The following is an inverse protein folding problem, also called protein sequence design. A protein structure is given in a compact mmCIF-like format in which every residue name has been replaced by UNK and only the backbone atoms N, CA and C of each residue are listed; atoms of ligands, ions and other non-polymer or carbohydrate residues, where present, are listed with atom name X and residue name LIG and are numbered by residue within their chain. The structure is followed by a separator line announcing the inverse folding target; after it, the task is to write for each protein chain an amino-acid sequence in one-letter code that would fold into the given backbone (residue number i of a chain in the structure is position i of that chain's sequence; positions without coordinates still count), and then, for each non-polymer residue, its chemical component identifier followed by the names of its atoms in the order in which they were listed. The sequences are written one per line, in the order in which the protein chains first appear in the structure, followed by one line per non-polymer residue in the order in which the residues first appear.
data_IF_523685344150
#
_entry.id   IF_523685344150
#
_cell.length_a   1.000
_cell.length_b   1.000
_cell.length_c   1.000
_cell.angle_alpha   90.00
_cell.angle_beta   90.00
_cell.angle_gamma   90.00
#
_symmetry.space_group_name_H-M   'P 1'
#
loop_
_entity.id
_entity.type
_entity.pdbx_description
1 polymer ?
#
# COMPACT_ATOMS: atom_id res chain seq x y z
N UNK A 1 -21.87 7.60 7.36
CA UNK A 1 -20.71 7.83 7.98
C UNK A 1 -20.11 6.89 7.12
N UNK A 2 -19.01 7.69 6.52
CA UNK A 2 -17.75 6.62 5.63
C UNK A 2 -16.76 5.71 5.79
N UNK A 3 -17.83 4.27 5.83
CA UNK A 3 -17.12 3.33 6.46
C UNK A 3 -15.28 3.29 5.40
N UNK A 4 -14.14 3.23 6.34
CA UNK A 4 -12.87 3.32 5.60
C UNK A 4 -12.68 2.65 5.25
N UNK A 5 -12.51 1.51 4.10
CA UNK A 5 -11.70 0.21 4.38
C UNK A 5 -10.78 0.36 5.01
N UNK A 6 -10.29 -0.78 6.21
CA UNK A 6 -9.40 -1.05 6.67
C UNK A 6 -8.23 -1.68 5.89
N UNK A 7 -7.25 -0.86 5.77
CA UNK A 7 -6.43 -0.95 5.00
C UNK A 7 -4.95 -2.14 5.86
N UNK A 8 -5.02 -2.99 4.96
CA UNK A 8 -4.25 -4.65 5.18
C UNK A 8 -3.14 -4.59 4.39
N UNK A 9 -2.03 -5.15 5.17
CA UNK A 9 -1.09 -5.60 4.73
C UNK A 9 -1.30 -6.83 3.76
N UNK A 10 -0.66 -6.75 2.69
CA UNK A 10 -1.41 -8.00 1.78
C UNK A 10 -0.42 -9.10 1.87
N UNK A 11 1.15 -9.15 2.69
CA UNK A 11 1.63 -10.53 3.56
C UNK A 11 0.93 -11.00 4.78
N UNK A 12 1.07 -10.67 5.83
CA UNK A 12 0.77 -10.77 6.96
C UNK A 12 -0.95 -10.19 7.51
N UNK A 13 -2.04 -9.99 6.21
CA UNK A 13 -3.70 -9.22 6.63
C UNK A 13 -3.22 -8.54 7.83
N UNK A 14 -2.11 -7.81 8.52
CA UNK A 14 -2.40 -6.95 9.44
C UNK A 14 -2.77 -5.21 8.97
N UNK A 15 -4.35 -5.17 10.11
CA UNK A 15 -4.51 -3.93 10.01
C UNK A 15 -3.59 -2.82 9.64
N UNK A 16 -3.21 -1.90 9.29
CA UNK A 16 -2.45 -0.68 9.17
C UNK A 16 -2.96 0.41 9.54
N UNK A 17 -2.29 0.57 11.34
CA UNK A 17 -3.36 1.50 11.42
C UNK A 17 -2.71 3.44 11.58
N UNK A 18 -3.90 4.28 11.65
CA UNK A 18 -3.81 5.84 11.04
C UNK A 18 -2.57 6.15 11.99
N UNK A 19 -1.37 6.69 10.79
CA UNK A 19 0.10 7.17 11.26
C UNK A 19 0.42 6.53 11.40
N UNK A 20 0.64 4.94 11.07
CA UNK A 20 1.84 3.81 11.03
C UNK A 20 1.95 4.20 9.64
N UNK A 21 3.62 3.80 9.70
CA UNK A 21 4.57 4.15 8.66
C UNK A 21 4.33 2.73 7.66
N UNK A 22 3.64 2.92 6.13
CA UNK A 22 3.60 1.52 5.57
C UNK A 22 4.27 1.69 3.74
N UNK A 23 4.44 0.79 3.40
CA UNK A 23 5.49 0.81 2.03
C UNK A 23 3.75 0.33 1.33
N UNK A 24 4.35 1.12 -0.07
CA UNK A 24 3.06 0.67 -1.68
C UNK A 24 4.03 0.13 -2.11
N UNK A 25 4.18 -1.01 -2.69
CA UNK A 25 4.73 -1.73 -3.47
C UNK A 25 3.71 -1.38 -4.84
N UNK A 26 3.80 -0.82 -5.97
CA UNK A 26 3.03 -0.86 -7.09
C UNK A 26 4.30 -0.52 -8.30
N UNK A 27 3.83 -0.76 -9.77
CA UNK A 27 4.59 -0.71 -10.97
C UNK A 27 4.63 1.41 -11.21
N UNK A 28 5.63 1.55 -11.54
CA UNK A 28 5.87 3.53 -11.80
C UNK A 28 4.55 3.24 -13.13
N UNK A 29 4.14 3.91 -12.61
CA UNK A 29 2.78 4.58 -13.71
C UNK A 29 3.13 5.13 -15.14
N UNK A 30 2.49 5.03 -16.12
CA UNK A 30 3.14 5.81 -17.45
C UNK A 30 2.80 7.03 -17.36
N UNK A 31 4.23 7.82 -17.98
CA UNK A 31 4.08 9.33 -18.35
C UNK A 31 2.65 9.73 -18.42
N UNK A 32 2.24 10.52 -17.65
CA UNK A 32 0.97 11.76 -18.07
C UNK A 32 -0.09 11.86 -17.14
N UNK A 33 0.01 10.48 -16.34
CA UNK A 33 -1.15 9.98 -15.16
C UNK A 33 -1.33 11.37 -13.80
N UNK A 34 -2.47 11.90 -14.00
CA UNK A 34 -2.67 13.02 -13.09
C UNK A 34 -3.26 12.50 -12.01
N UNK A 35 -3.83 11.87 -11.67
CA UNK A 35 -4.46 10.98 -10.15
C UNK A 35 -3.84 9.66 -9.88
N UNK A 36 -2.89 9.72 -9.17
CA UNK A 36 -1.76 9.22 -8.35
C UNK A 36 -2.62 8.26 -7.07
N UNK A 37 -3.36 9.05 -6.42
CA UNK A 37 -3.98 8.25 -5.34
C UNK A 37 -5.07 7.06 -6.04
N UNK A 38 -5.96 7.41 -6.77
CA UNK A 38 -6.60 6.28 -7.54
C UNK A 38 -5.74 5.22 -8.21
N UNK A 39 -4.21 5.59 -8.66
CA UNK A 39 -3.64 4.43 -8.89
C UNK A 39 -3.42 3.72 -7.87
N UNK A 40 -2.97 4.03 -7.09
CA UNK A 40 -2.18 3.55 -5.53
C UNK A 40 -3.31 2.89 -5.02
N UNK A 41 -4.93 3.30 -5.00
CA UNK A 41 -5.94 2.47 -4.70
C UNK A 41 -6.02 1.24 -5.60
N UNK A 42 -6.09 1.29 -6.84
CA UNK A 42 -5.89 0.35 -8.01
C UNK A 42 -4.67 -1.18 -7.90
N UNK A 43 -4.00 -0.41 -8.30
CA UNK A 43 -2.57 -1.41 -8.19
C UNK A 43 -1.87 -1.47 -6.80
N UNK A 44 -1.74 -0.63 -5.69
CA UNK A 44 -0.69 -0.29 -4.80
C UNK A 44 -1.20 -1.25 -3.90
N UNK A 45 -0.18 -2.31 -3.83
CA UNK A 45 0.27 -3.27 -3.04
C UNK A 45 0.68 -2.56 -1.42
N UNK A 46 -0.12 -2.44 -0.50
CA UNK A 46 -0.05 -2.01 0.74
C UNK A 46 1.04 -3.27 1.82
N UNK A 47 2.27 -2.70 2.57
CA UNK A 47 2.98 -3.83 3.01
C UNK A 47 3.35 -3.06 4.74
N UNK A 48 2.97 -3.53 5.60
CA UNK A 48 3.85 -2.99 7.32
C UNK A 48 5.08 -2.83 6.63
N UNK A 49 5.99 -2.73 7.67
CA UNK A 49 7.46 -2.71 7.92
C UNK A 49 8.20 -3.72 8.46
N UNK A 50 7.87 -5.00 8.92
CA UNK A 50 8.12 -6.33 8.88
C UNK A 50 8.16 -6.50 7.60
N UNK A 51 7.44 -6.65 7.23
CA UNK A 51 6.92 -7.26 5.74
C UNK A 51 7.24 -6.85 4.26
N UNK A 52 7.80 -5.86 4.72
CA UNK A 52 8.51 -5.01 3.18
C UNK A 52 10.02 -5.46 3.88
N UNK A 53 10.78 -5.48 4.31
CA UNK A 53 11.74 -6.04 4.75
C UNK A 53 12.42 -7.22 3.99
N UNK A 54 11.17 -8.36 4.36
CA UNK A 54 11.67 -9.47 3.89
C UNK A 54 11.34 -9.66 2.55
N UNK A 55 10.61 -8.88 1.83
CA UNK A 55 10.15 -8.49 0.20
C UNK A 55 11.68 -8.04 -0.30
N UNK A 56 11.88 -6.91 0.47
CA UNK A 56 13.41 -6.14 -0.14
C UNK A 56 14.91 -6.95 0.22
N UNK A 57 14.94 -8.35 0.61
CA UNK A 57 16.07 -8.78 0.90
C UNK A 57 15.93 -10.15 0.07
N UNK A 58 15.05 -9.90 -0.92
CA UNK A 58 15.49 -11.35 -1.92
C UNK A 58 16.22 -10.86 -3.10
#
# INVERSE_FOLDING_TARGET
MFQKKPTVCKSCQKEIQTYEKAWIHMPLPANGMTNMKKYIELEGEIYCSSCVEIMNKK
#
